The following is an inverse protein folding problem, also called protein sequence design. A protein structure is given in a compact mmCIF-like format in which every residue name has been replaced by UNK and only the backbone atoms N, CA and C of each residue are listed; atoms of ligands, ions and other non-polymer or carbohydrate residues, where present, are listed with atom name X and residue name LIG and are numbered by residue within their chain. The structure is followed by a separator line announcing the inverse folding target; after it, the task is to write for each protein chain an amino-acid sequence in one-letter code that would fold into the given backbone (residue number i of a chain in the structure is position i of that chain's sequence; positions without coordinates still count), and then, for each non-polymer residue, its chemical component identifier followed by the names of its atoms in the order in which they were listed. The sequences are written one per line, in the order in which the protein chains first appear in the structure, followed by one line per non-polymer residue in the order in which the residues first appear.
data_IF_341911124754
#
_entry.id   IF_341911124754
#
_cell.length_a   1.000
_cell.length_b   1.000
_cell.length_c   1.000
_cell.angle_alpha   90.00
_cell.angle_beta   90.00
_cell.angle_gamma   90.00
#
_symmetry.space_group_name_H-M   'P 1'
#
loop_
_entity.id
_entity.type
_entity.pdbx_description
1 polymer ?
#
# COMPACT_ATOMS: atom_id res chain seq x y z
N UNK A 1 -18.19 -5.41 9.26
CA UNK A 1 -16.67 -4.72 9.02
C UNK A 1 -16.48 -3.64 7.94
N UNK A 2 -15.88 -2.84 8.46
CA UNK A 2 -15.88 -1.41 7.36
C UNK A 2 -15.65 -1.89 5.69
N UNK A 3 -16.37 -0.96 4.78
CA UNK A 3 -16.69 -1.55 3.50
C UNK A 3 -15.47 -1.09 2.91
N UNK A 4 -14.74 -1.79 1.90
CA UNK A 4 -13.52 -1.55 1.06
C UNK A 4 -13.80 -1.50 -0.19
N UNK A 5 -14.91 -1.38 -1.06
CA UNK A 5 -15.57 -1.11 -1.84
C UNK A 5 -15.96 0.72 -2.44
N UNK A 6 -15.39 0.50 -3.42
CA UNK A 6 -15.65 2.17 -3.92
C UNK A 6 -15.79 2.17 -5.43
N UNK A 7 -15.32 3.91 -5.69
CA UNK A 7 -16.51 3.66 -7.04
C UNK A 7 -15.26 4.23 -7.90
N UNK A 8 -15.54 3.52 -9.16
CA UNK A 8 -14.49 3.89 -10.64
C UNK A 8 -15.34 4.88 -11.02
N UNK A 9 -15.23 5.88 -11.81
CA UNK A 9 -15.93 7.17 -11.90
C UNK A 9 -15.74 7.72 -13.46
N UNK A 10 -16.18 7.14 -14.54
CA UNK A 10 -16.17 7.50 -16.11
C UNK A 10 -16.73 9.33 -15.85
N UNK A 11 -17.69 9.27 -15.36
CA UNK A 11 -18.34 10.33 -15.58
C UNK A 11 -19.34 10.74 -14.34
N UNK A 12 -20.32 11.80 -14.04
CA UNK A 12 -21.33 11.91 -12.63
C UNK A 12 -22.24 11.43 -14.25
N UNK A 13 -22.69 10.92 -12.48
CA UNK A 13 -23.83 9.84 -12.78
C UNK A 13 -25.06 9.68 -12.08
N UNK A 14 -26.27 9.35 -12.10
CA UNK A 14 -26.93 9.48 -10.70
C UNK A 14 -26.67 8.31 -9.78
N UNK A 15 -27.04 8.57 -8.38
CA UNK A 15 -26.88 7.91 -6.77
C UNK A 15 -25.02 8.22 -6.33
N UNK A 16 -24.43 8.62 -7.69
CA UNK A 16 -23.21 8.93 -6.89
C UNK A 16 -22.65 10.00 -5.98
N UNK A 17 -23.07 11.05 -5.88
CA UNK A 17 -23.37 11.83 -4.41
C UNK A 17 -23.88 11.10 -3.68
N UNK A 18 -24.77 10.31 -3.46
CA UNK A 18 -25.28 9.31 -2.70
C UNK A 18 -24.05 8.61 -1.93
N UNK A 19 -23.46 7.71 -2.92
CA UNK A 19 -22.27 6.76 -2.61
C UNK A 19 -21.35 7.26 -1.96
N UNK A 20 -20.70 8.50 -2.70
CA UNK A 20 -19.58 9.76 -1.65
C UNK A 20 -20.01 9.70 -0.59
N UNK A 21 -21.16 10.50 -0.14
CA UNK A 21 -21.73 10.71 1.12
C UNK A 21 -21.68 9.26 2.59
N UNK A 22 -21.62 8.26 1.17
CA UNK A 22 -21.65 6.67 2.33
C UNK A 22 -20.23 6.26 3.20
N UNK A 23 -19.48 7.28 2.10
CA UNK A 23 -18.19 7.14 2.46
C UNK A 23 -17.37 5.69 2.12
N UNK A 24 -17.52 5.57 0.50
CA UNK A 24 -16.79 3.95 0.31
C UNK A 24 -15.09 4.23 0.29
N UNK A 25 -14.37 3.30 0.00
CA UNK A 25 -13.04 3.18 0.55
C UNK A 25 -11.96 4.50 -0.57
N UNK A 26 -12.21 4.05 -1.67
CA UNK A 26 -11.77 4.60 -2.71
C UNK A 26 -12.89 5.13 -3.77
N UNK A 27 -12.85 6.76 -4.14
CA UNK A 27 -13.19 7.11 -5.29
C UNK A 27 -12.04 7.07 -6.30
N UNK A 28 -11.78 6.35 -7.68
CA UNK A 28 -11.18 6.79 -8.83
C UNK A 28 -12.40 7.56 -9.76
N UNK A 29 -11.08 8.91 -10.48
CA UNK A 29 -11.75 9.61 -11.24
C UNK A 29 -11.31 10.00 -12.48
N UNK A 30 -11.60 9.26 -13.05
CA UNK A 30 -11.23 8.95 -14.70
C UNK A 30 -11.29 10.48 -15.78
N UNK A 31 -12.78 10.97 -15.55
CA UNK A 31 -13.10 12.00 -16.02
C UNK A 31 -13.60 12.71 -14.88
N UNK A 32 -14.29 14.03 -15.27
CA UNK A 32 -15.01 15.07 -13.99
C UNK A 32 -14.44 15.50 -13.00
N UNK A 33 -12.64 15.40 -13.03
CA UNK A 33 -11.85 16.04 -11.62
C UNK A 33 -12.50 16.40 -10.43
N UNK A 34 -13.18 17.73 -11.27
CA UNK A 34 -14.08 18.55 -10.32
C UNK A 34 -14.71 17.96 -9.17
N UNK A 35 -15.68 16.45 -9.11
CA UNK A 35 -16.00 15.89 -8.40
C UNK A 35 -14.99 15.52 -7.21
N UNK A 36 -13.33 15.26 -7.50
CA UNK A 36 -12.78 15.16 -6.46
C UNK A 36 -12.75 16.29 -4.76
N UNK A 37 -13.82 17.55 -5.44
CA UNK A 37 -13.67 18.67 -4.40
C UNK A 37 -14.64 18.50 -3.43
N UNK A 38 -16.09 17.91 -3.89
CA UNK A 38 -16.62 16.98 -3.21
C UNK A 38 -16.48 15.83 -1.87
N UNK A 39 -15.74 15.23 -2.94
CA UNK A 39 -15.48 13.79 -1.90
C UNK A 39 -15.42 14.31 -0.43
N UNK A 40 -15.61 13.19 0.66
CA UNK A 40 -15.83 13.93 1.79
C UNK A 40 -14.15 12.85 2.51
N UNK A 41 -13.99 14.06 3.22
CA UNK A 41 -12.85 13.58 4.15
C UNK A 41 -12.67 12.34 4.92
N UNK A 42 -11.32 11.47 4.30
CA UNK A 42 -11.41 10.91 5.31
C UNK A 42 -11.44 9.05 3.89
N UNK A 43 -11.91 9.83 2.71
CA UNK A 43 -12.30 8.64 1.42
C UNK A 43 -10.89 9.41 0.52
N UNK A 44 -10.13 7.99 0.13
CA UNK A 44 -8.81 8.12 -0.70
C UNK A 44 -9.40 8.46 -2.28
N UNK A 45 -8.82 9.75 -2.52
CA UNK A 45 -9.34 10.07 -3.99
C UNK A 45 -8.48 9.95 -4.93
N UNK A 46 -8.39 9.10 -6.19
CA UNK A 46 -7.50 8.68 -7.10
C UNK A 46 -8.11 9.14 -8.12
N UNK A 47 -7.04 10.03 -9.09
CA UNK A 47 -7.18 10.26 -10.60
C UNK A 47 -6.36 9.56 -11.32
N UNK A 48 -7.27 9.46 -13.01
CA UNK A 48 -6.72 8.96 -13.62
C UNK A 48 -7.19 10.25 -15.16
N UNK A 49 -5.78 10.87 -15.53
CA UNK A 49 -6.07 10.86 -17.36
C UNK A 49 -5.84 10.39 -18.23
N UNK A 50 -7.13 9.71 -18.72
CA UNK A 50 -6.97 8.95 -20.02
C UNK A 50 -5.75 9.84 -21.42
N UNK A 51 -4.98 8.64 -21.17
CA UNK A 51 -3.60 8.90 -22.80
C UNK A 51 -4.41 8.39 -23.52
N UNK A 52 -5.23 8.98 -24.95
CA UNK A 52 -5.57 8.95 -26.01
C UNK A 52 -4.50 8.58 -27.18
N UNK A 53 -2.88 8.69 -26.69
CA UNK A 53 -2.04 8.84 -28.04
C UNK A 53 -0.80 8.24 -27.91
N UNK A 54 -0.65 7.40 -26.27
CA UNK A 54 0.55 6.70 -26.36
C UNK A 54 0.07 5.66 -24.64
N UNK A 55 0.43 4.49 -24.63
CA UNK A 55 0.59 3.96 -23.82
C UNK A 55 2.02 3.38 -23.17
N UNK A 56 2.29 2.52 -22.26
CA UNK A 56 3.17 2.71 -22.19
C UNK A 56 4.36 1.79 -22.83
N UNK A 57 4.00 0.69 -23.68
CA UNK A 57 4.21 0.12 -24.39
C UNK A 57 5.37 0.79 -25.53
N UNK A 58 3.97 1.92 -26.01
CA UNK A 58 4.30 2.82 -26.89
C UNK A 58 5.23 3.80 -26.88
N UNK A 59 5.00 4.32 -25.16
CA UNK A 59 6.62 4.78 -24.89
C UNK A 59 8.00 4.26 -24.78
N UNK A 60 8.09 3.35 -24.08
CA UNK A 60 9.41 2.46 -24.23
C UNK A 60 9.76 2.37 -25.85
N UNK A 61 8.62 1.55 -26.79
CA UNK A 61 9.25 1.78 -28.37
C UNK A 61 9.67 3.42 -28.98
N UNK A 62 9.48 4.10 -28.29
CA UNK A 62 9.79 4.88 -29.17
C UNK A 62 11.60 5.20 -28.47
N UNK A 63 12.01 4.67 -27.91
CA UNK A 63 13.13 5.13 -27.43
C UNK A 63 13.90 6.02 -26.17
N UNK A 64 12.79 6.02 -25.79
CA UNK A 64 12.89 6.90 -24.70
C UNK A 64 14.11 5.84 -23.57
N UNK A 65 14.58 6.90 -22.71
CA UNK A 65 14.92 6.53 -21.17
C UNK A 65 13.98 6.09 -20.43
N UNK A 66 13.23 5.38 -19.49
CA UNK A 66 12.91 5.51 -18.25
C UNK A 66 12.61 6.81 -17.64
N UNK A 67 13.68 7.44 -17.16
CA UNK A 67 13.84 8.76 -16.69
C UNK A 67 12.69 10.23 -17.62
N UNK A 68 13.72 9.89 -19.41
CA UNK A 68 12.61 11.08 -20.14
C UNK A 68 11.74 10.71 -20.59
N UNK A 69 10.94 9.37 -20.39
CA UNK A 69 9.48 8.51 -20.68
C UNK A 69 8.75 9.47 -19.08
N UNK A 70 9.14 9.00 -17.83
CA UNK A 70 8.72 9.68 -16.80
C UNK A 70 8.41 11.36 -16.62
N UNK A 71 9.42 11.87 -17.51
CA UNK A 71 9.67 13.12 -17.46
C UNK A 71 8.58 13.84 -18.29
N UNK A 72 8.39 13.26 -19.49
CA UNK A 72 7.89 13.45 -20.40
C UNK A 72 5.54 13.56 -20.49
N UNK A 73 5.61 12.14 -19.38
CA UNK A 73 4.27 11.53 -18.85
C UNK A 73 3.97 12.95 -18.04
N UNK A 74 4.83 13.00 -16.86
CA UNK A 74 4.44 14.02 -15.77
C UNK A 74 4.01 15.73 -16.87
N UNK A 75 4.82 15.88 -17.17
CA UNK A 75 4.82 17.30 -17.97
C UNK A 75 3.18 17.34 -19.16
N UNK A 76 3.14 16.04 -19.60
CA UNK A 76 1.65 15.95 -20.10
C UNK A 76 0.92 15.91 -19.32
N UNK A 77 0.74 15.80 -18.09
CA UNK A 77 -0.47 15.57 -17.28
C UNK A 77 -0.44 16.93 -16.20
N UNK A 78 0.74 17.75 -16.15
CA UNK A 78 0.65 18.82 -15.05
C UNK A 78 -0.02 19.80 -15.07
N UNK A 79 -0.89 19.79 -16.28
CA UNK A 79 -2.11 20.96 -16.26
C UNK A 79 -3.37 20.54 -15.64
N UNK A 80 -3.64 19.20 -15.91
CA UNK A 80 -4.47 18.57 -14.78
C UNK A 80 -4.04 18.26 -13.62
N UNK A 81 -3.13 17.99 -13.24
CA UNK A 81 -3.11 17.91 -11.66
C UNK A 81 -3.67 19.40 -11.06
N UNK A 82 -2.63 20.56 -11.97
CA UNK A 82 -3.00 21.72 -11.21
C UNK A 82 -4.12 22.17 -10.96
N UNK A 83 -4.92 21.70 -11.86
CA UNK A 83 -6.50 22.08 -12.35
C UNK A 83 -6.80 21.56 -11.03
N UNK A 84 -6.32 20.05 -10.34
CA UNK A 84 -7.61 19.24 -9.58
C UNK A 84 -6.57 18.64 -8.35
N UNK A 85 -6.45 20.49 -7.44
CA UNK A 85 -5.88 20.12 -6.30
C UNK A 85 -6.33 18.98 -5.09
N UNK A 86 -7.96 18.45 -5.05
CA UNK A 86 -8.01 17.79 -3.92
C UNK A 86 -7.85 16.27 -4.66
N UNK A 87 -7.26 16.15 -5.83
CA UNK A 87 -6.95 15.00 -5.93
C UNK A 87 -5.09 14.77 -5.49
N UNK A 88 -4.90 13.82 -4.89
CA UNK A 88 -3.37 13.59 -4.47
C UNK A 88 -2.68 12.65 -4.99
N UNK A 89 -3.46 11.60 -5.23
CA UNK A 89 -3.23 9.96 -6.20
C UNK A 89 -3.66 10.02 -7.07
N UNK A 90 -2.44 9.73 -8.41
CA UNK A 90 -2.73 9.76 -9.69
C UNK A 90 -1.88 8.04 -10.14
N UNK A 91 -2.56 8.15 -11.05
CA UNK A 91 -2.51 6.47 -11.78
C UNK A 91 -1.42 7.13 -13.02
N UNK A 92 -0.44 6.11 -13.29
CA UNK A 92 0.49 5.90 -14.24
C UNK A 92 -0.15 5.71 -15.56
N UNK A 93 0.67 5.20 -16.53
CA UNK A 93 -0.09 4.14 -17.10
C UNK A 93 -1.09 3.22 -16.82
N UNK A 94 -2.52 2.89 -17.88
CA UNK A 94 -3.02 1.81 -17.42
C UNK A 94 -3.26 0.49 -17.89
N UNK A 95 -2.98 -0.62 -17.47
CA UNK A 95 -2.77 -1.79 -17.73
C UNK A 95 -1.59 -1.92 -18.64
N UNK A 96 -0.22 -1.66 -18.39
CA UNK A 96 0.49 -2.16 -19.40
C UNK A 96 1.03 -3.46 -19.13
N UNK A 97 1.55 -4.05 -19.87
CA UNK A 97 1.67 -5.54 -20.35
C UNK A 97 3.25 -5.59 -20.71
N UNK A 98 3.67 -6.29 -20.00
CA UNK A 98 5.45 -6.74 -19.62
C UNK A 98 5.49 -7.98 -19.67
N UNK A 99 6.67 -8.44 -20.49
CA UNK A 99 6.65 -10.29 -20.46
C UNK A 99 8.00 -10.85 -20.30
N UNK A 100 9.33 -9.67 -20.17
CA UNK A 100 10.20 -9.79 -19.96
C UNK A 100 10.80 -8.87 -18.54
N UNK A 101 11.89 -9.73 -17.79
CA UNK A 101 12.56 -9.17 -16.83
C UNK A 101 12.93 -7.19 -17.28
N UNK A 102 13.64 -7.30 -18.59
CA UNK A 102 14.17 -5.85 -18.67
C UNK A 102 13.17 -5.12 -19.28
N UNK A 103 11.74 -5.53 -19.67
CA UNK A 103 10.58 -4.46 -19.89
C UNK A 103 9.98 -4.44 -18.12
N UNK A 104 10.14 -5.20 -17.39
CA UNK A 104 9.64 -4.71 -16.25
C UNK A 104 10.82 -3.83 -15.65
N UNK A 105 12.11 -4.63 -15.48
CA UNK A 105 13.22 -3.09 -15.29
C UNK A 105 12.45 -1.96 -16.02
N UNK A 106 12.71 -2.04 -16.96
CA UNK A 106 12.93 -0.45 -17.69
C UNK A 106 11.62 0.18 -17.17
N UNK A 107 10.03 -0.02 -16.94
CA UNK A 107 8.68 0.11 -16.19
C UNK A 107 9.27 0.80 -15.13
N UNK A 108 9.70 0.01 -14.23
CA UNK A 108 10.41 -0.06 -12.83
C UNK A 108 10.89 1.08 -12.37
N UNK A 109 11.75 1.24 -13.45
CA UNK A 109 13.00 2.16 -13.41
C UNK A 109 11.76 4.39 -13.64
N UNK A 110 10.76 3.91 -14.69
CA UNK A 110 9.97 5.24 -14.98
C UNK A 110 9.22 4.93 -13.99
N UNK A 111 8.30 4.23 -13.20
CA UNK A 111 7.43 4.85 -12.11
C UNK A 111 9.04 4.87 -10.98
N UNK A 112 9.74 4.90 -10.42
CA UNK A 112 10.80 5.33 -9.81
C UNK A 112 10.89 6.56 -9.87
N UNK A 113 11.41 7.71 -10.80
CA UNK A 113 11.47 8.85 -11.51
C UNK A 113 9.79 9.40 -11.33
N UNK A 114 9.37 8.67 -12.29
CA UNK A 114 7.88 9.57 -11.88
C UNK A 114 7.66 9.70 -10.35
N UNK A 115 7.75 9.02 -9.33
CA UNK A 115 7.41 8.63 -7.98
C UNK A 115 7.95 10.17 -7.66
N UNK A 116 9.36 10.43 -7.94
CA UNK A 116 10.14 11.59 -7.24
C UNK A 116 9.70 12.98 -7.82
N UNK A 117 9.74 12.84 -9.49
CA UNK A 117 8.97 14.34 -9.75
C UNK A 117 7.07 14.74 -9.28
N UNK A 118 6.58 13.94 -9.21
CA UNK A 118 5.33 13.69 -8.23
C UNK A 118 5.47 14.21 -7.06
N UNK A 119 6.68 13.80 -5.91
CA UNK A 119 6.42 14.27 -4.96
C UNK A 119 6.97 15.63 -4.59
N UNK A 120 8.03 16.47 -6.05
CA UNK A 120 8.32 17.56 -5.83
C UNK A 120 7.23 18.30 -6.05
N UNK A 121 6.26 17.53 -6.57
CA UNK A 121 4.81 18.44 -6.85
C UNK A 121 3.69 18.59 -5.68
N UNK A 122 4.58 17.68 -4.52
CA UNK A 122 3.36 17.39 -3.41
C UNK A 122 2.37 16.67 -4.07
N UNK A 123 2.57 15.58 -4.64
CA UNK A 123 1.60 14.54 -5.60
C UNK A 123 1.80 13.22 -4.95
N UNK A 124 1.42 12.40 -5.07
CA UNK A 124 1.48 10.73 -4.80
C UNK A 124 0.76 10.09 -5.97
N UNK A 125 1.55 8.95 -6.13
CA UNK A 125 1.25 8.03 -7.19
C UNK A 125 0.40 6.56 -7.11
N UNK A 126 -0.12 6.66 -8.07
CA UNK A 126 -0.68 4.77 -7.91
C UNK A 126 0.48 4.07 -9.00
N UNK A 127 0.96 3.13 -8.47
CA UNK A 127 2.08 3.07 -9.43
C UNK A 127 1.49 1.24 -10.22
N UNK A 128 2.20 0.89 -11.05
CA UNK A 128 2.10 -0.51 -11.72
C UNK A 128 0.30 -0.04 -12.46
N UNK A 129 -0.51 -0.39 -12.15
CA UNK A 129 -1.98 -0.07 -12.45
C UNK A 129 -2.29 -1.94 -13.34
N UNK A 130 -1.44 -2.79 -13.57
CA UNK A 130 -1.70 -3.55 -13.73
C UNK A 130 -2.70 -4.33 -13.88
N UNK A 131 -3.29 -5.00 -15.36
CA UNK A 131 -4.55 -5.91 -15.88
C UNK A 131 -4.31 -6.74 -14.86
N UNK A 132 -5.99 -7.62 -14.96
CA UNK A 132 -5.98 -9.27 -14.42
C UNK A 132 -5.32 -9.65 -15.01
N UNK A 133 -4.88 -10.60 -13.96
CA UNK A 133 -3.64 -11.92 -14.42
C UNK A 133 -2.28 -11.53 -15.01
N UNK A 134 -1.82 -9.79 -14.97
CA UNK A 134 -0.45 -10.07 -15.09
C UNK A 134 0.27 -8.89 -13.96
N UNK A 135 1.44 -8.46 -14.34
CA UNK A 135 2.66 -9.46 -14.26
C UNK A 135 2.57 -10.89 -14.75
N UNK A 136 3.37 -11.75 -15.18
CA UNK A 136 3.52 -13.33 -14.27
C UNK A 136 4.03 -13.04 -13.39
N UNK A 137 4.00 -13.67 -11.91
CA UNK A 137 4.41 -13.59 -10.57
C UNK A 137 6.03 -13.91 -11.64
N UNK A 138 6.27 -14.36 -11.74
CA UNK A 138 8.00 -14.90 -11.76
C UNK A 138 8.81 -12.96 -12.43
N UNK A 139 7.89 -11.98 -12.49
CA UNK A 139 8.61 -10.59 -13.11
C UNK A 139 8.19 -10.18 -12.06
N UNK A 140 7.62 -10.00 -10.56
CA UNK A 140 7.83 -9.45 -9.82
C UNK A 140 9.19 -8.59 -9.02
N UNK A 141 9.99 -9.59 -8.98
CA UNK A 141 11.08 -9.28 -8.68
C UNK A 141 11.92 -7.88 -9.46
N UNK A 142 11.65 -7.75 -10.50
CA UNK A 142 11.76 -6.44 -11.15
C UNK A 142 11.20 -5.34 -11.10
N UNK A 143 10.19 -5.48 -10.32
CA UNK A 143 9.23 -4.15 -10.12
C UNK A 143 9.81 -4.26 -8.72
N UNK A 144 10.60 -4.70 -8.08
CA UNK A 144 10.92 -3.96 -6.57
C UNK A 144 11.36 -2.31 -6.69
N UNK A 145 12.20 -1.93 -7.34
CA UNK A 145 12.49 -0.70 -7.36
C UNK A 145 11.60 0.43 -6.84
N UNK A 146 10.34 0.18 -7.93
CA UNK A 146 9.32 1.02 -8.08
C UNK A 146 8.64 1.28 -6.55
N UNK A 147 8.36 -0.24 -6.16
CA UNK A 147 7.82 -0.49 -4.46
C UNK A 147 8.61 0.24 -3.50
N UNK A 148 9.74 -0.32 -3.71
CA UNK A 148 10.64 0.55 -2.59
C UNK A 148 10.44 1.96 -2.31
N UNK A 149 10.90 2.96 -3.93
CA UNK A 149 10.49 4.24 -3.69
C UNK A 149 8.65 4.15 -3.47
N UNK A 150 7.98 3.75 -3.40
CA UNK A 150 6.34 3.89 -3.09
C UNK A 150 6.42 3.92 -1.29
N UNK A 151 7.16 3.49 -0.66
CA UNK A 151 7.43 3.49 0.57
C UNK A 151 8.32 4.85 1.07
N UNK A 152 9.14 5.19 0.22
CA UNK A 152 10.02 6.57 0.94
C UNK A 152 8.58 7.63 0.72
N UNK A 153 7.91 7.91 -0.75
CA UNK A 153 6.97 8.52 -1.11
C UNK A 153 5.45 9.01 -0.74
N UNK A 154 5.19 7.70 0.02
CA UNK A 154 3.91 7.70 0.64
C UNK A 154 3.05 7.09 -1.01
N UNK A 155 3.67 6.83 -2.04
CA UNK A 155 2.65 6.02 -2.97
C UNK A 155 2.13 4.51 -2.59
N UNK A 156 1.24 4.29 -3.60
CA UNK A 156 0.50 2.94 -3.21
C UNK A 156 0.46 2.23 -4.43
N UNK A 157 0.30 0.64 -4.50
CA UNK A 157 0.38 -0.04 -5.90
C UNK A 157 -1.41 -0.15 -6.41
N UNK A 158 -1.17 -0.18 -7.60
CA UNK A 158 -2.58 0.27 -7.92
C UNK A 158 -2.51 -1.52 -8.70
N UNK A 159 -3.58 -2.02 -8.92
CA UNK A 159 -4.51 -3.51 -9.42
C UNK A 159 -5.81 -3.35 -10.13
N UNK A 160 -5.70 -4.19 -11.38
CA UNK A 160 -7.51 -4.29 -11.50
C UNK A 160 -7.71 -6.35 -11.33
N UNK A 161 -8.79 -5.98 -10.61
CA UNK A 161 -9.34 -7.46 -10.54
C UNK A 161 -11.03 -7.86 -11.11
N UNK A 162 -10.75 -8.67 -12.36
CA UNK A 162 -12.22 -8.61 -12.81
C UNK A 162 -11.74 -10.09 -13.31
N UNK A 163 -12.75 -10.65 -12.88
CA UNK A 163 -13.31 -12.53 -13.38
C UNK A 163 -14.71 -12.55 -14.38
N UNK A 164 -14.52 -13.77 -14.44
CA UNK A 164 -16.39 -14.10 -15.55
C UNK A 164 -16.55 -15.55 -15.72
N UNK A 165 -17.80 -15.68 -15.51
CA UNK A 165 -18.72 -15.73 -15.28
C UNK A 165 -19.39 -14.85 -13.47
N UNK A 166 -18.67 -15.29 -12.75
CA UNK A 166 -18.92 -15.23 -11.28
C UNK A 166 -17.30 -13.98 -11.27
N UNK A 167 -17.39 -13.55 -10.01
CA UNK A 167 -16.51 -12.88 -9.12
C UNK A 167 -15.34 -13.90 -8.86
N UNK A 168 -15.93 -14.96 -8.20
CA UNK A 168 -15.09 -15.98 -8.10
C UNK A 168 -14.46 -17.00 -8.56
N UNK A 169 -14.99 -16.85 -10.06
CA UNK A 169 -13.93 -17.93 -10.96
C UNK A 169 -12.91 -17.25 -10.81
N UNK A 170 -12.30 -18.74 -10.78
CA UNK A 170 -10.79 -18.93 -10.69
C UNK A 170 -9.85 -18.57 -9.27
N UNK A 171 -11.15 -19.00 -8.51
CA UNK A 171 -10.41 -18.06 -7.24
C UNK A 171 -10.91 -19.36 -5.92
N UNK A 172 -10.02 -19.73 -5.02
CA UNK A 172 -10.13 -21.22 -4.23
C UNK A 172 -10.34 -22.06 -4.97
N UNK A 173 -11.91 -23.18 -4.23
CA UNK A 173 -12.22 -24.21 -4.72
C UNK A 173 -12.48 -23.95 -6.26
N UNK A 174 -13.12 -22.52 -6.73
CA UNK A 174 -13.46 -22.16 -8.31
C UNK A 174 -12.36 -22.69 -8.77
N UNK A 175 -11.18 -22.69 -8.87
CA UNK A 175 -9.84 -23.53 -10.15
C UNK A 175 -10.57 -23.95 -11.58
N UNK A 176 -9.84 -23.44 -12.49
CA UNK A 176 -10.32 -24.46 -13.49
C UNK A 176 -10.02 -25.63 -13.83
N UNK A 177 -8.38 -26.24 -12.52
CA UNK A 177 -8.47 -27.47 -12.14
C UNK A 177 -9.56 -27.63 -11.16
N UNK A 178 -10.85 -28.34 -11.01
CA UNK A 178 -11.51 -28.33 -9.49
C UNK A 178 -10.89 -29.12 -8.62
N UNK A 179 -9.56 -29.73 -9.01
CA UNK A 179 -8.95 -30.78 -8.24
C UNK A 179 -7.69 -29.84 -7.22
N UNK A 180 -7.34 -28.50 -7.75
CA UNK A 180 -6.45 -27.08 -7.71
C UNK A 180 -7.35 -26.06 -6.52
N UNK A 181 -7.56 -26.70 -5.51
CA UNK A 181 -8.17 -25.64 -4.09
C UNK A 181 -6.93 -25.09 -3.69
N UNK A 182 -7.02 -23.38 -4.42
CA UNK A 182 -6.03 -22.42 -3.98
C UNK A 182 -6.47 -22.33 -2.58
N UNK A 183 -7.30 -22.46 -1.81
CA UNK A 183 -8.07 -21.40 -0.37
C UNK A 183 -8.54 -20.38 -0.71
N UNK A 184 -7.62 -18.92 -0.06
CA UNK A 184 -7.93 -18.20 -0.26
C UNK A 184 -7.56 -17.39 -1.02
N UNK A 185 -6.98 -17.82 -1.92
CA UNK A 185 -6.18 -17.10 -3.02
C UNK A 185 -6.99 -17.15 -4.60
N UNK A 186 -6.35 -15.96 -6.05
CA UNK A 186 -7.14 -16.99 -7.21
C UNK A 186 -6.17 -16.43 -8.28
N UNK A 187 -6.17 -16.40 -9.75
CA UNK A 187 -5.67 -16.34 -10.78
C UNK A 187 -6.12 -15.31 -11.45
N UNK A 188 -7.61 -14.97 -11.20
CA UNK A 188 -8.45 -13.30 -11.20
C UNK A 188 -8.59 -12.51 -10.04
N UNK A 189 -9.92 -12.80 -9.54
CA UNK A 189 -9.81 -12.23 -7.73
C UNK A 189 -9.07 -12.67 -7.32
N UNK A 190 -8.36 -11.93 -5.75
CA UNK A 190 -7.68 -12.16 -4.96
C UNK A 190 -6.19 -13.00 -5.24
N UNK A 191 -5.77 -12.48 -6.75
CA UNK A 191 -4.51 -12.74 -7.40
C UNK A 191 -3.14 -11.70 -6.41
N UNK A 192 -3.46 -10.52 -5.85
CA UNK A 192 -2.82 -9.96 -5.33
C UNK A 192 -2.35 -10.57 -3.55
N UNK A 193 -2.68 -12.15 -3.54
CA UNK A 193 -2.56 -12.55 -2.03
C UNK A 193 -1.03 -13.55 -2.65
N UNK A 194 -1.47 -13.48 -3.91
CA UNK A 194 -0.39 -14.18 -4.03
C UNK A 194 1.03 -13.70 -4.87
N UNK A 195 0.87 -12.82 -5.02
CA UNK A 195 1.94 -11.68 -5.36
C UNK A 195 2.40 -10.46 -3.78
N UNK A 196 1.64 -10.72 -3.21
CA UNK A 196 2.03 -10.12 -1.56
C UNK A 196 3.06 -11.26 -0.71
N UNK A 197 2.13 -12.38 -0.62
CA UNK A 197 3.18 -13.71 -0.05
C UNK A 197 3.93 -13.95 -0.46
N UNK A 198 3.96 -14.45 -1.88
CA UNK A 198 5.52 -15.17 -2.65
C UNK A 198 6.31 -13.89 -2.90
N UNK A 199 6.24 -13.08 -3.29
CA UNK A 199 7.35 -11.67 -3.89
C UNK A 199 7.35 -10.82 -2.17
N UNK A 200 6.11 -9.63 -1.67
CA UNK A 200 6.45 -8.49 -1.16
C UNK A 200 6.98 -8.59 0.39
N UNK A 201 5.93 -9.64 0.71
CA UNK A 201 6.46 -10.10 2.57
C UNK A 201 7.70 -10.60 2.68
N UNK A 202 8.22 -11.86 1.74
CA UNK A 202 9.54 -11.89 1.84
C UNK A 202 10.64 -11.14 2.06
N UNK A 203 10.13 -10.11 0.99
CA UNK A 203 11.45 -9.25 0.67
C UNK A 203 11.02 -7.12 1.36
N UNK A 204 9.77 -7.20 2.10
CA UNK A 204 10.13 -6.26 3.56
C UNK A 204 9.23 -5.26 2.32
N UNK A 205 8.48 -5.71 1.39
CA UNK A 205 7.48 -4.79 0.94
C UNK A 205 6.17 -5.19 1.08
N UNK A 206 5.57 -5.64 2.26
CA UNK A 206 4.54 -6.30 2.18
C UNK A 206 3.60 -5.36 3.12
N UNK A 207 4.22 -4.47 3.53
CA UNK A 207 3.25 -3.27 4.25
C UNK A 207 2.76 -1.87 3.07
N UNK A 208 3.43 -2.32 1.72
CA UNK A 208 2.80 -1.80 0.51
C UNK A 208 1.87 -1.73 0.20
N UNK A 209 0.47 -0.54 0.52
CA UNK A 209 -0.83 -0.24 0.45
C UNK A 209 -1.23 -0.63 -0.82
N UNK A 210 -1.92 -1.25 -1.03
CA UNK A 210 -2.95 -1.76 -2.54
C UNK A 210 -3.86 -1.26 -2.26
N UNK A 211 -4.33 -0.41 -3.64
CA UNK A 211 -5.82 -0.31 -4.02
C UNK A 211 -5.99 -1.28 -5.38
N UNK A 212 -7.35 -2.17 -5.14
CA UNK A 212 -7.45 -2.51 -6.62
C UNK A 212 -8.66 -1.33 -7.25
N UNK A 213 -7.86 -0.60 -8.29
CA UNK A 213 -8.35 0.87 -9.03
C UNK A 213 -9.23 0.17 -9.93
N UNK A 214 -9.40 -1.22 -10.61
CA UNK A 214 -10.43 -1.60 -10.96
C UNK A 214 -11.17 -2.78 -10.62
N UNK A 215 -12.41 -3.22 -10.63
CA UNK A 215 -12.86 -4.71 -10.75
C UNK A 215 -14.30 -4.74 -10.65
N UNK A 216 -14.69 -5.85 -11.21
CA UNK A 216 -15.72 -6.52 -11.77
C UNK A 216 -15.82 -7.95 -12.41
N UNK A 217 -17.31 -7.49 -13.14
CA UNK A 217 -17.48 -8.67 -13.99
C UNK A 217 -16.48 -8.15 -15.32
N UNK A 218 -16.07 -8.77 -16.65
CA UNK A 218 -15.08 -8.47 -17.61
C UNK A 218 -15.57 -9.71 -18.49
N UNK A 219 -16.05 -9.55 -19.46
CA UNK A 219 -15.83 -10.79 -21.02
C UNK A 219 -15.21 -11.39 -21.19
N UNK A 220 -13.87 -10.03 -20.86
CA UNK A 220 -12.69 -10.84 -21.77
C UNK A 220 -11.85 -11.53 -21.02
N UNK A 221 -11.66 -12.12 -19.47
CA UNK A 221 -11.23 -12.68 -18.54
C UNK A 221 -11.33 -14.12 -19.20
N UNK A 222 -10.65 -14.63 -19.14
CA UNK A 222 -10.05 -16.16 -19.67
C UNK A 222 -9.15 -16.67 -18.87
N UNK A 223 -9.33 -18.03 -18.71
CA UNK A 223 -10.41 -19.14 -19.42
C UNK A 223 -11.77 -19.37 -18.70
N UNK A 224 -12.65 -19.08 -19.38
CA UNK A 224 -14.14 -19.48 -19.12
C UNK A 224 -14.43 -20.86 -18.58
N UNK A 225 -15.45 -20.98 -17.87
CA UNK A 225 -16.18 -22.43 -17.44
C UNK A 225 -16.56 -23.31 -18.91
N UNK A 226 -16.67 -24.10 -18.89
CA UNK A 226 -16.91 -24.86 -20.54
C UNK A 226 -17.89 -24.83 -20.58
N UNK A 227 -18.50 -24.47 -22.19
CA UNK A 227 -19.51 -24.14 -22.71
C UNK A 227 -20.55 -22.48 -21.84
N UNK A 228 -19.50 -22.01 -21.63
CA UNK A 228 -20.51 -20.40 -20.78
C UNK A 228 -20.02 -19.42 -21.79
N UNK A 229 -20.82 -18.72 -22.49
CA UNK A 229 -20.29 -17.52 -22.87
C UNK A 229 -20.06 -16.30 -21.85
N UNK A 230 -18.74 -15.44 -22.61
CA UNK A 230 -18.93 -14.09 -21.12
C UNK A 230 -19.87 -13.39 -21.67
N UNK A 231 -20.09 -12.34 -20.73
CA UNK A 231 -20.59 -11.20 -20.91
C UNK A 231 -20.66 -10.06 -19.66
N UNK A 232 -21.14 -8.93 -19.80
CA UNK A 232 -20.70 -8.11 -18.22
C UNK A 232 -21.76 -8.75 -17.35
N UNK A 233 -22.25 -8.23 -16.14
CA UNK A 233 -22.52 -8.39 -14.99
C UNK A 233 -24.20 -8.21 -15.67
N UNK A 234 -24.53 -7.35 -16.86
CA UNK A 234 -26.08 -7.33 -17.03
C UNK A 234 -26.42 -8.00 -18.20
N UNK A 235 -25.59 -8.76 -18.57
CA UNK A 235 -25.24 -9.78 -19.79
C UNK A 235 -25.77 -11.21 -19.83
N UNK A 236 -25.05 -10.87 -18.14
CA UNK A 236 -25.29 -12.60 -17.84
C UNK A 236 -26.49 -12.88 -16.57
N UNK A 237 -27.66 -12.38 -16.69
CA UNK A 237 -28.91 -11.85 -15.97
C UNK A 237 -29.34 -13.67 -16.25
N UNK A 238 -29.41 -14.02 -17.51
CA UNK A 238 -29.71 -15.13 -17.82
C UNK A 238 -29.35 -16.33 -17.85
N UNK A 239 -27.88 -15.93 -17.83
CA UNK A 239 -27.02 -17.16 -17.40
C UNK A 239 -27.43 -17.36 -15.96
N UNK A 240 -27.52 -16.41 -15.29
CA UNK A 240 -27.26 -16.57 -13.59
C UNK A 240 -28.83 -17.60 -13.42
N UNK A 241 -29.76 -16.78 -13.65
CA UNK A 241 -30.98 -17.36 -13.83
C UNK A 241 -31.29 -19.15 -13.90
N UNK A 242 -30.65 -19.47 -15.56
CA UNK A 242 -30.51 -20.79 -15.60
C UNK A 242 -29.20 -21.61 -14.72
N UNK A 243 -28.40 -21.13 -14.43
CA UNK A 243 -27.32 -22.16 -13.97
C UNK A 243 -27.33 -22.09 -12.98
N UNK A 244 -27.98 -21.14 -11.55
CA UNK A 244 -27.40 -20.70 -10.58
C UNK A 244 -28.59 -20.49 -9.52
N UNK A 245 -30.19 -20.63 -10.52
CA UNK A 245 -31.11 -20.33 -9.98
C UNK A 245 -31.66 -18.96 -9.36
N UNK A 246 -30.86 -18.06 -10.04
CA UNK A 246 -30.40 -16.82 -9.56
C UNK A 246 -31.53 -15.70 -10.15
N UNK A 247 -32.74 -15.13 -10.29
CA UNK A 247 -33.43 -14.83 -10.97
C UNK A 247 -33.49 -13.45 -10.80
N UNK A 248 -33.05 -12.67 -10.08
CA UNK A 248 -32.42 -11.14 -9.86
C UNK A 248 -30.83 -10.97 -9.83
N UNK A 249 -30.68 -10.38 -11.20
CA UNK A 249 -29.07 -10.42 -11.53
C UNK A 249 -28.36 -9.05 -10.86
N UNK A 250 -29.13 -8.11 -10.57
CA UNK A 250 -28.89 -7.32 -9.87
C UNK A 250 -28.36 -7.60 -8.41
N UNK A 251 -29.45 -7.99 -7.89
CA UNK A 251 -29.05 -8.90 -6.11
C UNK A 251 -27.92 -9.64 -6.52
N UNK A 252 -27.46 -10.32 -7.64
CA UNK A 252 -27.01 -11.69 -7.63
C UNK A 252 -25.58 -10.85 -7.46
N UNK A 253 -25.33 -9.84 -8.78
CA UNK A 253 -24.38 -9.36 -8.77
C UNK A 253 -23.26 -8.15 -7.27
N UNK A 254 -24.33 -7.81 -6.76
CA UNK A 254 -24.29 -7.28 -5.65
C UNK A 254 -23.53 -8.31 -4.50
N UNK A 255 -24.56 -9.16 -4.28
CA UNK A 255 -23.68 -10.33 -3.60
C UNK A 255 -22.36 -10.94 -4.20
N UNK A 256 -22.01 -10.38 -5.26
CA UNK A 256 -21.01 -11.27 -5.81
C UNK A 256 -19.48 -10.05 -5.45
N UNK A 257 -20.22 -8.68 -5.32
CA UNK A 257 -19.48 -7.80 -4.42
C UNK A 257 -19.19 -7.49 -3.26
N UNK A 258 -20.40 -8.11 -2.80
CA UNK A 258 -20.02 -8.29 -1.20
C UNK A 258 -19.26 -9.74 -0.60
N UNK A 259 -19.23 -10.39 -1.61
CA UNK A 259 -18.13 -11.40 -1.34
C UNK A 259 -16.67 -10.74 -1.77
N UNK A 260 -16.60 -10.36 -2.54
CA UNK A 260 -15.44 -9.40 -2.62
C UNK A 260 -15.11 -8.55 -2.09
N UNK A 261 -15.53 -7.96 -1.52
CA UNK A 261 -15.83 -6.71 -0.39
C UNK A 261 -15.06 -7.33 1.08
N UNK A 262 -15.70 -8.78 1.22
CA UNK A 262 -15.85 -9.73 2.53
C UNK A 262 -14.11 -10.07 2.46
N UNK A 263 -13.61 -10.69 1.41
CA UNK A 263 -12.44 -10.89 0.76
C UNK A 263 -11.68 -9.90 1.31
N UNK A 264 -11.39 -8.75 0.58
CA UNK A 264 -10.23 -7.60 0.65
C UNK A 264 -10.53 -7.09 2.23
N UNK A 265 -11.91 -7.60 2.59
CA UNK A 265 -11.32 -6.83 4.42
C UNK A 265 -10.31 -7.74 5.62
N UNK A 266 -10.07 -9.16 4.72
CA UNK A 266 -8.82 -9.34 5.58
C UNK A 266 -8.09 -9.48 5.32
N UNK A 267 -7.60 -8.27 4.98
CA UNK A 267 -6.29 -7.82 4.15
C UNK A 267 -5.70 -6.18 4.74
N UNK A 268 -4.96 -6.50 5.59
CA UNK A 268 -5.16 -4.58 6.07
C UNK A 268 -4.24 -4.18 5.54
N UNK A 269 -3.64 -4.78 4.22
CA UNK A 269 -2.47 -3.72 3.05
C UNK A 269 -3.83 -3.65 2.01
N UNK A 270 -4.97 -3.68 2.54
CA UNK A 270 -5.62 -3.40 0.82
C UNK A 270 -6.59 -2.33 1.31
N UNK A 271 -6.70 -1.07 0.90
CA UNK A 271 -7.13 0.20 0.87
C UNK A 271 -8.75 -0.07 0.65
N UNK A 272 -8.87 -0.68 -1.04
CA UNK A 272 -10.10 -0.87 -1.28
C UNK A 272 -10.10 -1.21 -2.83
N UNK A 273 -11.60 -1.54 -3.36
CA UNK A 273 -11.65 -2.08 -4.62
C UNK A 273 -13.08 -1.19 -5.56
N UNK A 274 -12.20 -0.37 -6.52
CA UNK A 274 -13.74 0.49 -7.32
C UNK A 274 -14.07 -0.18 -8.06
N UNK A 275 -15.39 -0.53 -7.97
CA UNK A 275 -16.36 -0.90 -8.91
C UNK A 275 -16.41 -0.62 -10.64
N UNK A 276 -16.38 -1.22 -11.19
CA UNK A 276 -16.22 -0.58 -13.05
C UNK A 276 -17.67 -0.76 -13.20
N UNK A 277 -18.24 0.09 -13.63
CA UNK A 277 -18.22 1.63 -12.92
C UNK A 277 -19.68 2.62 -12.96
N UNK A 278 -19.41 3.27 -12.24
CA UNK A 278 -20.26 4.70 -12.07
C UNK A 278 -19.75 5.82 -13.36
N UNK A 279 -21.12 5.91 -14.07
CA UNK A 279 -21.23 6.37 -15.00
C UNK A 279 -20.47 6.07 -16.27
N UNK A 280 -20.85 6.28 -17.54
CA UNK A 280 -20.46 5.69 -18.85
C UNK A 280 -20.43 7.01 -20.16
N UNK A 281 -19.73 6.52 -20.97
CA UNK A 281 -19.57 7.44 -22.31
C UNK A 281 -20.31 6.84 -23.43
N UNK A 282 -21.06 5.96 -23.19
CA UNK A 282 -21.75 5.15 -24.05
C UNK A 282 -21.30 3.41 -23.81
N UNK A 283 -21.88 2.81 -25.02
CA UNK A 283 -21.16 1.83 -25.45
C UNK A 283 -19.92 1.77 -25.42
N UNK A 284 -18.80 0.58 -25.18
CA UNK A 284 -19.48 -0.74 -24.90
C UNK A 284 -19.52 -0.69 -23.12
N UNK A 285 -19.13 0.60 -22.33
CA UNK A 285 -18.92 1.01 -21.00
C UNK A 285 -20.51 1.23 -20.22
N UNK A 286 -21.70 1.28 -21.32
CA UNK A 286 -23.15 1.57 -20.99
C UNK A 286 -23.21 0.16 -19.95
N UNK A 287 -22.50 -1.21 -20.68
CA UNK A 287 -23.05 -2.41 -19.83
C UNK A 287 -22.96 -2.75 -18.64
N UNK A 288 -21.50 -2.05 -17.80
CA UNK A 288 -21.23 -1.80 -16.86
C UNK A 288 -21.27 -1.50 -15.95
N UNK A 289 -21.69 -0.44 -16.64
CA UNK A 289 -22.15 1.13 -15.43
C UNK A 289 -23.59 0.56 -14.58
N UNK A 290 -23.17 0.72 -13.40
CA UNK A 290 -24.03 0.45 -11.67
C UNK A 290 -25.31 1.57 -11.92
N UNK A 291 -24.50 2.73 -11.85
CA UNK A 291 -25.40 3.48 -11.34
C UNK A 291 -27.06 3.86 -11.94
N UNK A 292 -27.64 4.11 -11.17
CA UNK A 292 -29.31 4.49 -11.81
C UNK A 292 -30.32 2.90 -11.68
N UNK A 293 -29.01 1.79 -10.82
CA UNK A 293 -29.66 0.45 -11.15
C UNK A 293 -29.98 0.14 -9.61
N UNK A 294 -30.89 -1.19 -9.40
CA UNK A 294 -30.50 -1.64 -7.94
C UNK A 294 -29.63 -2.53 -7.20
N UNK A 295 -28.81 -2.34 -8.22
CA UNK A 295 -26.75 -2.42 -8.18
C UNK A 295 -26.41 -1.28 -7.45
N UNK A 296 -26.66 -0.28 -7.41
CA UNK A 296 -26.17 1.39 -7.13
C UNK A 296 -26.74 1.59 -6.13
N UNK A 297 -27.94 1.33 -5.72
CA UNK A 297 -28.94 1.84 -4.60
C UNK A 297 -28.30 0.49 -3.17
N UNK A 298 -28.17 -0.98 -3.56
CA UNK A 298 -27.68 -1.49 -2.60
C UNK A 298 -26.36 -1.06 -2.06
N UNK A 299 -24.97 -1.22 -3.33
CA UNK A 299 -23.89 -0.75 -2.98
C UNK A 299 -24.14 0.74 -1.82
N UNK A 300 -24.84 1.84 -2.23
CA UNK A 300 -25.07 2.73 -1.16
C UNK A 300 -25.29 2.23 0.36
N UNK A 301 -26.84 1.56 0.53
CA UNK A 301 -27.11 0.91 1.45
C UNK A 301 -26.18 -0.02 2.55
N UNK A 302 -25.52 -0.82 1.57
CA UNK A 302 -24.25 -1.61 2.21
C UNK A 302 -23.37 -0.50 2.76
N UNK A 303 -22.90 0.41 2.02
CA UNK A 303 -21.90 1.38 2.49
C UNK A 303 -21.91 2.12 4.06
N UNK A 304 -23.37 2.87 3.68
CA UNK A 304 -23.81 3.42 4.92
C UNK A 304 -24.01 2.83 6.33
N UNK A 305 -23.94 1.65 6.03
CA UNK A 305 -24.19 0.32 7.08
C UNK A 305 -23.25 0.52 7.98
N UNK A 306 -21.89 -0.03 7.15
CA UNK A 306 -20.46 0.02 7.98
C UNK A 306 -19.96 1.02 6.76
N UNK A 307 -19.42 2.00 7.03
CA UNK A 307 -18.21 2.56 6.12
C UNK A 307 -16.75 3.17 6.32
N UNK A 308 -16.53 3.11 5.22
CA UNK A 308 -15.33 2.59 4.88
C UNK A 308 -14.60 3.59 5.93
N UNK A 309 -13.18 2.80 6.79
CA UNK A 309 -12.24 3.75 7.05
C UNK A 309 -11.31 4.48 6.88
N UNK A 310 -11.02 5.48 7.09
CA UNK A 310 -10.25 6.28 6.17
C UNK A 310 -8.76 5.77 5.98
N UNK A 311 -7.96 6.20 4.89
CA UNK A 311 -6.77 5.41 4.90
C UNK A 311 -5.83 6.28 5.64
N UNK A 312 -4.81 5.42 5.61
CA UNK A 312 -3.25 6.22 6.28
C UNK A 312 -2.45 5.60 6.33
N UNK A 313 -1.78 6.38 5.39
CA UNK A 313 0.05 5.77 5.35
C UNK A 313 0.23 5.33 6.02
N UNK A 314 0.51 3.70 6.52
CA UNK A 314 1.33 3.13 7.83
C UNK A 314 2.74 3.81 7.46
N UNK A 315 3.30 4.66 8.05
CA UNK A 315 4.10 4.79 8.04
C UNK A 315 5.03 3.53 9.52
N UNK A 316 5.74 3.01 8.84
CA UNK A 316 7.05 1.93 9.55
C UNK A 316 7.57 2.83 11.19
N UNK A 317 6.94 2.42 12.05
CA UNK A 317 7.41 2.94 13.38
C UNK A 317 9.12 2.55 13.30
N UNK A 318 9.87 3.81 12.66
CA UNK A 318 11.26 4.28 13.15
C UNK A 318 11.95 3.97 14.52
N UNK A 319 12.69 2.84 14.74
CA UNK A 319 13.26 2.89 16.08
C UNK A 319 12.51 1.80 16.91
N UNK A 320 11.64 0.96 16.54
CA UNK A 320 11.38 -0.37 17.32
C UNK A 320 12.53 -1.36 17.18
N UNK A 321 12.58 -2.23 18.03
CA UNK A 321 13.90 -3.15 17.92
C UNK A 321 12.68 -4.60 17.73
N UNK A 322 13.46 -5.71 17.04
CA UNK A 322 12.65 -7.07 16.98
C UNK A 322 12.00 -7.43 18.31
N UNK A 323 12.63 -7.20 19.50
CA UNK A 323 11.75 -7.46 20.45
C UNK A 323 12.01 -6.94 21.88
N UNK A 324 11.21 -5.92 22.76
CA UNK A 324 11.14 -4.86 23.45
C UNK A 324 11.59 -5.62 25.00
N UNK A 325 12.83 -5.29 25.06
CA UNK A 325 13.08 -5.24 26.49
C UNK A 325 13.96 -4.23 27.07
N UNK A 326 14.58 -4.00 28.58
CA UNK A 326 15.02 -3.05 28.82
C UNK A 326 16.62 -3.07 28.05
N UNK A 327 17.04 -2.12 27.96
CA UNK A 327 18.03 -2.19 27.15
C UNK A 327 18.62 -0.76 28.23
N UNK A 328 19.80 -1.62 28.71
CA UNK A 328 21.42 -0.49 29.06
C UNK A 328 22.47 -0.10 28.37
N UNK A 329 22.46 0.85 28.26
CA UNK A 329 23.86 1.74 27.64
C UNK A 329 24.98 2.19 28.53
N UNK A 330 25.79 1.64 28.93
CA UNK A 330 26.86 2.75 29.58
C UNK A 330 27.85 3.16 28.90
N UNK A 331 27.78 4.53 29.17
CA UNK A 331 28.09 6.01 28.30
C UNK A 331 29.25 6.55 28.97
N UNK A 332 30.74 6.26 28.70
CA UNK A 332 31.84 6.33 28.84
C UNK A 332 32.20 7.73 28.59
N UNK A 333 32.92 8.43 29.38
CA UNK A 333 33.37 9.70 29.06
C UNK A 333 34.42 10.09 28.03
N UNK A 334 34.48 11.28 27.42
CA UNK A 334 35.10 11.52 26.22
C UNK A 334 36.71 10.96 26.49
N UNK A 335 36.96 11.47 27.52
CA UNK A 335 38.70 10.63 27.92
C UNK A 335 38.72 9.57 28.05
N UNK A 336 37.92 8.59 28.39
CA UNK A 336 37.95 6.93 28.52
C UNK A 336 38.70 6.98 27.53
N UNK A 337 39.54 5.65 28.01
CA UNK A 337 40.66 4.82 27.38
C UNK A 337 39.94 3.11 27.59
N UNK A 338 40.67 2.35 26.92
CA UNK A 338 40.35 1.01 26.54
C UNK A 338 40.58 0.29 28.18
N UNK A 339 41.12 1.21 29.20
CA UNK A 339 41.12 0.55 30.64
C UNK A 339 39.55 0.51 31.26
N UNK A 340 39.05 1.67 30.78
CA UNK A 340 37.83 2.15 31.17
C UNK A 340 36.45 1.32 30.66
N UNK A 341 36.58 0.88 29.10
CA UNK A 341 35.71 -0.20 28.52
C UNK A 341 35.87 -1.37 29.22
N UNK A 342 37.40 -2.16 29.22
CA UNK A 342 37.64 -3.33 29.98
C UNK A 342 36.56 -3.21 31.03
N UNK A 343 36.74 -1.97 32.37
CA UNK A 343 36.12 -1.96 33.18
C UNK A 343 34.25 -2.30 33.44
N UNK A 344 34.04 -1.96 32.56
CA UNK A 344 32.22 -2.39 32.29
C UNK A 344 32.42 -3.64 32.08
N UNK A 345 33.57 -4.02 31.06
CA UNK A 345 32.95 -5.46 30.29
C UNK A 345 33.22 -6.27 31.48
N UNK A 346 33.79 -6.09 32.67
CA UNK A 346 34.43 -7.15 33.55
C UNK A 346 33.10 -6.50 34.72
N UNK A 347 32.26 -5.66 34.34
CA UNK A 347 31.52 -5.67 35.78
C UNK A 347 30.23 -5.98 35.16
N UNK A 348 29.71 -5.83 33.80
CA UNK A 348 28.16 -5.70 33.31
C UNK A 348 28.50 -7.18 32.83
N UNK A 349 28.99 -7.02 31.23
CA UNK A 349 28.71 -8.09 30.50
C UNK A 349 28.07 -9.22 30.36
N UNK A 350 28.70 -10.02 31.43
CA UNK A 350 28.47 -11.35 31.51
C UNK A 350 27.01 -11.60 32.35
N UNK A 351 26.57 -10.83 33.45
CA UNK A 351 25.85 -11.16 34.05
C UNK A 351 24.40 -10.03 33.18
N UNK A 352 24.59 -8.64 33.18
CA UNK A 352 23.62 -7.85 32.82
C UNK A 352 23.59 -7.66 31.30
N UNK A 353 24.62 -8.09 30.21
CA UNK A 353 24.64 -7.84 28.94
C UNK A 353 24.61 -6.04 28.38
N UNK A 354 25.24 -5.25 29.09
CA UNK A 354 25.08 -3.85 28.96
C UNK A 354 25.33 -4.08 27.97
N UNK A 355 25.18 -2.41 26.83
CA UNK A 355 26.07 -1.90 25.49
C UNK A 355 26.75 -1.09 26.34
N UNK A 356 28.14 -0.68 25.64
CA UNK A 356 28.98 0.19 25.80
C UNK A 356 29.36 0.90 24.62
N UNK A 357 29.60 2.50 25.14
CA UNK A 357 30.53 3.32 23.87
C UNK A 357 30.30 4.61 25.05
N UNK A 358 30.56 5.34 23.36
CA UNK A 358 30.98 6.89 23.97
C UNK A 358 30.56 7.86 23.14
N UNK A 359 29.04 7.93 22.73
CA UNK A 359 28.43 8.57 21.89
C UNK A 359 26.97 8.75 23.16
N UNK A 360 26.94 9.90 22.89
CA UNK A 360 25.71 10.18 23.84
C UNK A 360 24.44 9.90 22.78
N UNK A 361 24.95 10.59 21.72
CA UNK A 361 23.45 10.41 20.94
C UNK A 361 23.07 8.72 20.56
N UNK A 362 24.23 7.64 20.35
CA UNK A 362 24.04 6.17 20.53
C UNK A 362 23.03 6.00 21.80
N UNK A 363 23.37 6.43 22.73
CA UNK A 363 22.93 6.08 24.10
C UNK A 363 21.54 6.36 24.28
N UNK A 364 21.47 7.36 23.80
CA UNK A 364 19.35 7.69 23.66
C UNK A 364 18.73 7.60 22.57
N UNK A 365 19.41 7.11 21.56
CA UNK A 365 18.44 6.56 19.74
C UNK A 365 17.72 5.37 19.99
N UNK A 366 16.12 5.00 19.24
CA UNK A 366 15.83 4.36 19.40
C UNK A 366 14.19 4.29 19.74
N UNK A 367 13.65 3.56 19.57
CA UNK A 367 11.79 3.52 20.23
C UNK A 367 11.48 2.02 21.44
N UNK A 368 12.38 1.98 22.10
CA UNK A 368 12.75 1.13 23.39
C UNK A 368 12.05 1.70 24.55
N UNK A 369 10.98 0.36 25.32
CA UNK A 369 9.88 0.63 26.53
C UNK A 369 10.91 1.31 27.19
N UNK A 370 12.11 0.36 27.61
CA UNK A 370 12.78 1.31 28.38
C UNK A 370 14.07 1.45 27.68
N UNK A 371 14.94 2.60 27.59
CA UNK A 371 16.16 3.16 27.58
C UNK A 371 16.82 3.68 28.73
N UNK A 372 18.02 2.70 29.74
CA UNK A 372 18.85 3.23 30.47
C UNK A 372 19.61 3.72 29.69
N UNK A 373 20.56 5.26 30.79
CA UNK A 373 21.65 5.30 30.42
C UNK A 373 22.66 5.31 31.58
N UNK A 374 23.40 4.81 31.62
CA UNK A 374 24.61 4.82 32.58
C UNK A 374 25.59 5.38 32.43
N UNK A 375 25.39 7.19 32.76
CA UNK A 375 26.76 7.89 32.56
C UNK A 375 28.20 7.93 33.22
N UNK A 376 29.18 7.59 32.79
CA UNK A 376 30.16 7.65 33.70
C UNK A 376 30.72 8.87 33.62
N UNK A 377 31.67 9.17 34.79
CA UNK A 377 32.19 10.45 34.95
C UNK A 377 31.53 11.34 34.02
N UNK A 378 30.04 12.07 34.65
CA UNK A 378 29.80 13.05 33.58
C UNK A 378 29.67 14.13 33.40
N UNK A 379 30.70 14.22 34.24
CA UNK A 379 31.46 15.69 34.88
C UNK A 379 32.67 16.28 33.57
N UNK A 380 32.92 15.14 33.20
CA UNK A 380 33.94 15.51 32.04
C UNK A 380 33.35 15.24 30.57
N UNK A 381 32.30 15.71 30.60
CA UNK A 381 31.65 15.77 29.21
C UNK A 381 31.07 17.29 28.95
N UNK A 382 31.55 18.03 30.11
CA UNK A 382 31.53 19.72 29.45
C UNK A 382 30.36 20.08 29.51
N UNK A 383 29.47 19.51 29.53
CA UNK A 383 28.08 20.27 29.56
C UNK A 383 27.24 19.12 29.97
N UNK A 384 25.99 19.58 30.77
CA UNK A 384 25.05 18.86 31.47
C UNK A 384 24.45 17.41 30.27
N UNK A 385 24.66 16.46 30.69
CA UNK A 385 24.20 15.32 29.88
C UNK A 385 22.60 15.02 30.17
N UNK A 386 22.40 15.52 31.48
CA UNK A 386 20.80 15.14 32.13
C UNK A 386 19.97 16.36 31.06
N UNK A 387 20.38 17.23 30.65
CA UNK A 387 19.66 18.29 30.29
C UNK A 387 19.71 17.87 28.73
N UNK A 388 20.37 17.13 28.13
CA UNK A 388 20.78 16.52 26.69
C UNK A 388 20.00 15.75 26.47
N UNK A 389 20.23 14.61 27.20
CA UNK A 389 18.96 13.62 27.21
C UNK A 389 17.33 13.74 27.35
N UNK A 390 16.95 15.13 28.05
CA UNK A 390 16.06 15.61 28.26
C UNK A 390 15.35 16.37 26.55
N UNK A 391 16.28 17.22 26.65
CA UNK A 391 15.92 18.12 25.12
C UNK A 391 16.37 16.78 23.67
N UNK A 392 17.18 16.20 23.62
CA UNK A 392 17.35 15.50 22.51
C UNK A 392 16.26 14.32 22.53
N UNK A 393 16.28 13.31 23.95
CA UNK A 393 16.02 11.88 23.73
C UNK A 393 14.85 12.01 24.96
N UNK A 394 13.66 12.29 25.13
CA UNK A 394 13.23 12.33 25.95
C UNK A 394 12.62 11.15 26.36
N UNK A 395 12.32 11.14 27.71
CA UNK A 395 12.29 9.37 28.25
C UNK A 395 13.47 8.44 28.21
N UNK A 396 14.57 9.11 28.11
CA UNK A 396 15.69 8.47 29.04
C UNK A 396 15.50 8.29 30.27
N UNK A 397 15.85 7.01 30.77
CA UNK A 397 16.00 6.85 32.05
C UNK A 397 17.68 6.81 32.96
N UNK A 398 17.98 8.19 32.95
CA UNK A 398 19.53 8.96 32.98
C UNK A 398 20.14 8.15 34.58
N UNK A 399 21.32 8.02 34.53
CA UNK A 399 21.55 7.16 36.03
C UNK A 399 23.19 7.54 35.58
N UNK A 400 23.64 9.17 37.11
CA UNK A 400 24.94 9.40 36.70
C UNK A 400 25.74 8.33 37.80
N UNK A 401 26.79 7.55 37.09
CA UNK A 401 28.23 7.15 38.19
C UNK A 401 29.44 7.87 38.51
N UNK A 402 29.51 7.86 39.05
CA UNK A 402 31.00 8.74 39.26
C UNK A 402 32.27 7.38 39.87
N UNK A 403 33.68 7.31 39.10
CA UNK A 403 34.41 6.39 39.46
C UNK A 403 35.49 6.99 39.11
N UNK A 404 36.30 7.15 40.31
CA UNK A 404 37.91 7.26 40.30
C UNK A 404 38.76 6.30 39.43
N UNK A 405 38.59 5.08 39.50
CA UNK A 405 39.16 4.07 38.81
C UNK A 405 38.58 3.27 37.85
N UNK A 406 39.26 2.57 37.15
CA UNK A 406 38.50 1.57 36.12
C UNK A 406 38.12 0.61 37.20
N UNK A 407 38.71 -0.19 38.25
CA UNK A 407 38.50 -0.97 39.15
C UNK A 407 37.51 -0.59 40.16
N UNK A 408 37.17 0.99 40.16
CA UNK A 408 36.04 0.72 41.15
C UNK A 408 34.88 0.84 40.40
N UNK A 409 35.06 1.14 39.39
CA UNK A 409 33.41 1.89 37.84
C UNK A 409 33.18 -0.03 37.91
N UNK A 410 34.39 -1.24 37.27
CA UNK A 410 33.78 -2.83 37.64
C UNK A 410 33.12 -2.85 39.14
N UNK A 411 33.51 -2.68 40.12
CA UNK A 411 32.61 -2.79 40.77
C UNK A 411 31.53 -2.12 41.21
N UNK A 412 31.32 -1.29 41.08
CA UNK A 412 30.03 -0.47 41.43
C UNK A 412 28.85 -1.07 40.04
N UNK A 413 29.48 -1.26 38.91
CA UNK A 413 28.17 -2.08 38.12
C UNK A 413 28.46 -3.43 38.25
N UNK A 414 28.79 -4.08 38.79
CA UNK A 414 28.81 -5.35 39.30
C UNK A 414 27.84 -5.37 40.62
N UNK A 415 27.74 -4.50 41.17
CA UNK A 415 26.84 -3.96 42.80
C UNK A 415 25.42 -3.56 42.51
N UNK A 416 25.55 -2.86 41.24
CA UNK A 416 24.02 -1.95 41.13
C UNK A 416 22.81 -3.37 40.76
#
# INVERSE_FOLDING_TARGET
MPTKLGAHVLRSAPDLDEYIEARPAVVKLVGDWGLGRDVREGVLVVGRKHQADYDAQAQKASGQTPSQAADRFVQDQLPTYQSNPHITYWEGHNEPIWNTAEEMDWYAEFEVERTRLMADLGLKCVLGNFATGTPDLALWPAFFPALQIAKEHEAILGLHEYSCPWMWWMTGRFQVDPNADEGDEGWTTLRYRKVYRQHLIPNGLGDVPLAITECGIDPLVNPKPSGVSGGTWKQLGSFWAEHDNEPDKADYYFRQLVWYDRELQKDDYVIGGTVFTWGSFGPPWSDFDVAGTDVSEKLVAYTEADPAKPFKYAKKPRGHPRVQYERTYVLLPPNADALWARAVVQGAWDEKRYTIGGSADDAGIGDLDVRRVVAINPQEWGASLEDFFEQHYPGVAYEPVTAATPSELAQKLASG
#
